data_IF_590884986546
#
_entry.id   IF_590884986546
#
_cell.length_a   1.000
_cell.length_b   1.000
_cell.length_c   1.000
_cell.angle_alpha   90.00
_cell.angle_beta   90.00
_cell.angle_gamma   90.00
#
_symmetry.space_group_name_H-M   'P 1'
#
loop_
_entity.id
_entity.type
_entity.pdbx_description
1 polymer ?
#
# COMPACT_ATOMS: atom_id res chain seq x y z
N UNK A 1 27.61 7.22 -14.40
CA UNK A 1 26.20 7.48 -12.90
C UNK A 1 25.91 6.49 -13.35
N UNK A 2 25.97 5.26 -13.36
CA UNK A 2 24.53 3.94 -14.01
C UNK A 2 23.23 4.38 -12.68
N UNK A 3 22.35 4.18 -12.95
CA UNK A 3 21.31 3.86 -12.18
C UNK A 3 21.06 2.65 -12.22
N UNK A 4 21.20 1.70 -11.48
CA UNK A 4 20.21 0.50 -11.57
C UNK A 4 18.88 0.59 -11.38
N UNK A 5 18.28 0.31 -12.37
CA UNK A 5 17.01 -0.32 -12.73
C UNK A 5 16.52 -1.53 -11.75
N UNK A 6 15.92 -1.74 -10.94
CA UNK A 6 15.85 -2.65 -10.61
C UNK A 6 15.23 -3.72 -11.33
N UNK A 7 15.38 -4.76 -11.49
CA UNK A 7 14.75 -5.48 -12.39
C UNK A 7 14.07 -6.69 -11.50
N UNK A 8 12.75 -6.49 -11.54
CA UNK A 8 11.70 -7.69 -11.00
C UNK A 8 11.35 -8.56 -12.09
N UNK A 9 12.43 -9.63 -12.63
CA UNK A 9 12.58 -10.83 -13.30
C UNK A 9 12.59 -11.66 -12.35
N UNK A 10 11.30 -12.08 -12.78
CA UNK A 10 10.94 -13.19 -12.49
C UNK A 10 11.46 -14.92 -12.21
N UNK A 11 11.14 -14.85 -10.28
CA UNK A 11 12.40 -15.80 -10.14
C UNK A 11 12.16 -16.11 -8.40
N UNK A 12 11.61 -14.86 -8.07
CA UNK A 12 11.93 -14.85 -6.08
C UNK A 12 10.76 -14.07 -5.43
N UNK A 13 9.36 -14.64 -5.95
CA UNK A 13 8.23 -13.75 -5.66
C UNK A 13 7.85 -14.12 -4.43
N UNK A 14 8.23 -14.80 -3.44
CA UNK A 14 8.02 -14.89 -1.88
C UNK A 14 8.51 -14.34 -0.95
N UNK A 15 9.63 -13.91 -0.93
CA UNK A 15 10.30 -13.25 0.02
C UNK A 15 9.92 -11.86 0.03
N UNK A 16 9.79 -11.04 -1.05
CA UNK A 16 9.78 -9.69 -1.42
C UNK A 16 8.22 -9.70 -0.92
N UNK A 17 7.26 -10.47 -1.39
CA UNK A 17 5.62 -10.25 -0.98
C UNK A 17 5.72 -10.30 0.68
N UNK A 18 6.46 -11.28 1.36
CA UNK A 18 6.36 -11.24 3.17
C UNK A 18 7.12 -9.74 3.66
N UNK A 19 7.87 -9.27 2.88
CA UNK A 19 8.79 -8.17 3.75
C UNK A 19 7.67 -7.02 3.06
N UNK A 20 7.30 -6.98 1.93
CA UNK A 20 6.32 -5.69 1.44
C UNK A 20 5.12 -5.85 2.35
N UNK A 21 4.44 -6.81 2.68
CA UNK A 21 3.30 -7.18 3.16
C UNK A 21 3.39 -6.43 4.97
N UNK A 22 4.68 -7.58 5.49
CA UNK A 22 5.20 -7.00 6.83
C UNK A 22 5.22 -5.24 7.08
N UNK A 23 6.01 -4.39 5.97
CA UNK A 23 5.79 -3.09 5.81
C UNK A 23 4.83 -2.59 5.65
N UNK A 24 3.77 -3.40 5.12
CA UNK A 24 2.58 -2.58 4.94
C UNK A 24 1.53 -2.78 6.20
N UNK A 25 1.75 -3.94 6.89
CA UNK A 25 1.10 -4.16 8.45
C UNK A 25 1.57 -3.06 9.37
N UNK A 26 3.05 -2.96 9.24
CA UNK A 26 3.77 -1.81 10.62
C UNK A 26 3.08 -0.59 10.28
N UNK A 27 3.31 -0.15 8.99
CA UNK A 27 2.56 0.95 8.50
C UNK A 27 1.13 1.77 9.04
N UNK A 28 0.20 0.42 8.74
CA UNK A 28 -0.77 0.29 8.94
C UNK A 28 -1.38 0.60 11.10
N UNK A 29 -0.31 -0.17 11.65
CA UNK A 29 -0.68 -0.51 13.11
C UNK A 29 -0.09 1.38 13.57
N UNK A 30 0.56 2.03 12.85
CA UNK A 30 0.74 3.53 12.85
C UNK A 30 -0.03 4.40 12.58
N UNK A 31 -1.18 3.75 12.04
CA UNK A 31 -2.49 4.74 11.62
C UNK A 31 -3.62 4.92 13.06
N UNK A 32 -4.03 5.90 13.16
CA UNK A 32 -5.13 5.66 14.20
C UNK A 32 -6.17 5.02 13.61
N UNK A 33 -6.86 4.42 14.44
CA UNK A 33 -8.08 3.55 14.72
C UNK A 33 -9.26 3.92 15.03
N UNK A 34 -9.79 4.88 15.62
CA UNK A 34 -10.76 5.52 15.97
C UNK A 34 -11.48 6.40 14.96
N UNK A 35 -12.97 6.46 14.76
CA UNK A 35 -14.09 7.08 13.61
C UNK A 35 -13.78 8.31 13.59
N UNK A 36 -13.42 9.06 15.04
CA UNK A 36 -13.17 10.41 14.74
C UNK A 36 -12.09 10.57 13.40
N UNK A 37 -10.99 10.12 14.02
CA UNK A 37 -9.98 10.16 13.12
C UNK A 37 -9.76 9.19 11.32
N UNK A 38 -11.37 8.63 10.83
CA UNK A 38 -11.40 8.52 9.77
C UNK A 38 -10.74 9.06 8.42
N UNK A 39 -10.64 10.25 8.39
CA UNK A 39 -9.96 11.36 7.61
C UNK A 39 -8.46 11.30 7.71
N UNK A 40 -7.97 11.23 8.67
CA UNK A 40 -6.59 11.11 8.55
C UNK A 40 -5.81 9.49 8.44
N UNK A 41 -6.69 8.59 9.12
CA UNK A 41 -6.48 7.05 8.50
C UNK A 41 -6.94 7.25 6.64
N UNK A 42 -7.69 7.56 6.30
CA UNK A 42 -7.56 7.68 4.82
C UNK A 42 -6.76 8.18 4.03
N UNK A 43 -6.08 9.68 4.81
CA UNK A 43 -4.69 9.81 3.89
C UNK A 43 -3.48 8.80 4.39
N UNK A 44 -3.46 8.42 5.46
CA UNK A 44 -2.41 7.79 5.86
C UNK A 44 -2.66 6.06 4.72
N UNK A 45 -3.70 5.63 4.64
CA UNK A 45 -3.45 4.47 3.29
C UNK A 45 -3.13 5.20 2.16
N UNK A 46 -3.80 6.22 1.93
CA UNK A 46 -3.01 6.92 0.34
C UNK A 46 -1.61 6.89 0.62
N UNK A 47 -0.81 7.49 1.29
CA UNK A 47 0.24 7.75 1.92
C UNK A 47 0.92 6.56 1.46
N UNK A 48 0.60 5.18 1.88
CA UNK A 48 1.09 3.49 2.13
C UNK A 48 0.84 3.24 0.61
N UNK A 49 -0.25 3.40 0.00
CA UNK A 49 -0.37 3.15 -1.21
C UNK A 49 0.59 3.75 -2.31
N UNK A 50 0.87 5.25 -2.50
CA UNK A 50 1.55 5.82 -3.38
C UNK A 50 3.25 5.76 -2.99
N UNK A 51 3.53 4.83 -1.71
CA UNK A 51 4.88 4.50 -1.24
C UNK A 51 4.73 3.26 -2.14
N UNK A 52 4.32 2.73 -2.06
CA UNK A 52 4.14 1.33 -2.69
C UNK A 52 3.92 1.09 -3.83
N UNK A 53 3.72 2.07 -5.09
CA UNK A 53 3.69 3.00 -6.35
C UNK A 53 5.12 3.47 -6.75
N UNK A 54 5.49 4.44 -5.81
CA UNK A 54 6.92 4.79 -6.02
C UNK A 54 8.21 3.58 -5.77
N UNK A 55 7.64 2.60 -4.97
CA UNK A 55 8.71 1.66 -5.05
C UNK A 55 8.52 0.51 -6.01
N UNK A 56 7.47 0.74 -7.06
CA UNK A 56 7.75 0.06 -8.52
C UNK A 56 7.17 -1.41 -7.79
N UNK A 57 6.26 -1.32 -6.82
CA UNK A 57 5.28 -2.71 -6.68
C UNK A 57 4.75 -2.85 -7.79
N UNK A 58 4.47 -4.24 -8.36
CA UNK A 58 3.57 -5.08 -9.59
C UNK A 58 1.98 -4.40 -9.38
N UNK A 59 1.49 -5.16 -7.92
CA UNK A 59 -0.21 -4.97 -7.68
C UNK A 59 -0.13 -4.20 -6.19
N UNK A 60 0.02 -3.15 -6.61
CA UNK A 60 -0.15 -2.24 -4.92
C UNK A 60 -1.01 -2.01 -4.06
N UNK A 61 -2.13 -2.21 -4.77
CA UNK A 61 -3.67 -2.22 -5.13
C UNK A 61 -4.28 -3.21 -3.95
N UNK A 62 -3.53 -4.61 -4.63
CA UNK A 62 -4.15 -6.29 -5.00
C UNK A 62 -3.68 -6.12 -3.28
N UNK A 63 -2.19 -5.75 -2.90
CA UNK A 63 -1.15 -6.00 -1.76
C UNK A 63 -2.23 -5.66 -0.69
N UNK A 64 -2.39 -4.05 -0.64
CA UNK A 64 -3.21 -3.31 0.50
C UNK A 64 -4.82 -3.75 0.94
N UNK A 65 -5.17 -3.68 -0.11
CA UNK A 65 -6.28 -4.82 0.06
C UNK A 65 -6.51 -6.41 0.49
N UNK A 66 -5.73 -6.94 0.12
CA UNK A 66 -5.49 -8.07 1.19
C UNK A 66 -5.03 -8.39 2.12
N UNK A 67 -4.40 -6.99 2.72
CA UNK A 67 -4.16 -6.74 4.36
C UNK A 67 -4.56 -6.10 4.86
N UNK A 68 -5.92 -5.29 4.27
CA UNK A 68 -7.03 -4.71 4.84
C UNK A 68 -8.22 -5.54 5.42
N UNK A 69 -7.95 -7.12 3.89
CA UNK A 69 -9.62 -7.48 4.19
C UNK A 69 -10.37 -7.19 3.39
N UNK A 70 -10.06 -6.66 2.70
CA UNK A 70 -11.42 -5.67 1.96
C UNK A 70 -11.23 -5.89 0.08
N UNK A 71 -12.39 -5.76 -0.34
CA UNK A 71 -11.80 -6.18 -2.02
C UNK A 71 -11.62 -4.58 -2.56
N UNK A 72 -10.92 -4.59 -3.66
CA UNK A 72 -10.00 -3.84 -4.43
C UNK A 72 -11.13 -2.97 -4.57
N UNK A 73 -11.99 -2.87 -5.64
CA UNK A 73 -13.22 -1.82 -5.32
C UNK A 73 -13.28 -0.90 -4.58
N UNK A 74 -13.31 -1.67 -3.38
CA UNK A 74 -13.81 -0.95 -2.50
C UNK A 74 -12.61 0.05 -1.79
N UNK A 75 -11.55 -0.60 -1.55
CA UNK A 75 -10.57 0.67 -1.41
C UNK A 75 -9.90 1.37 -2.68
N UNK A 76 -10.17 1.23 -3.84
CA UNK A 76 -10.36 2.55 -4.73
C UNK A 76 -11.33 3.68 -4.26
N UNK A 77 -12.55 3.05 -4.01
CA UNK A 77 -13.59 4.18 -3.65
C UNK A 77 -12.74 5.30 -2.94
N UNK A 78 -12.28 4.35 -1.59
CA UNK A 78 -11.83 5.38 -0.17
C UNK A 78 -10.36 6.06 -0.95
N UNK A 79 -9.33 5.19 -1.72
CA UNK A 79 -8.06 6.15 -1.70
C UNK A 79 -8.50 7.07 -3.04
N UNK A 80 -9.40 7.37 -3.93
CA UNK A 80 -9.93 7.86 -4.80
C UNK A 80 -10.48 9.59 -3.62
N UNK A 81 -11.69 8.75 -2.91
CA UNK A 81 -11.76 10.13 -1.62
C UNK A 81 -10.85 10.57 -0.81
N UNK A 82 -9.55 10.36 -0.73
CA UNK A 82 -8.83 10.76 -0.22
C UNK A 82 -7.47 12.12 -1.18
N UNK A 83 -7.98 11.02 -1.83
CA UNK A 83 -7.34 12.49 -3.22
C UNK A 83 -7.61 13.23 -3.56
N UNK A 84 -8.81 13.66 -3.89
CA UNK A 84 -9.47 14.61 -3.97
C UNK A 84 -10.00 15.37 -2.88
N UNK A 85 -9.15 15.85 -1.83
CA UNK A 85 -9.28 16.82 -0.99
C UNK A 85 -7.85 17.62 -0.68
#
# INVERSE_FOLDING_TARGET
MQSHLIPWRSGEVVPDRIVTRRYVQARLAELPARPEDADTRLRGLLGIYEDLNADGHPEPLTLLAGVLGIPTEILVVHLRAAGRR
#
